data_IF_383645052902
#
_entry.id   IF_383645052902
#
_cell.length_a   1.000
_cell.length_b   1.000
_cell.length_c   1.000
_cell.angle_alpha   90.00
_cell.angle_beta   90.00
_cell.angle_gamma   90.00
#
_symmetry.space_group_name_H-M   'P 1'
#
loop_
_entity.id
_entity.type
_entity.pdbx_description
1 polymer ?
#
# COMPACT_ATOMS: atom_id res chain seq x y z
N UNK A 1 -11.79 -32.22 15.36
CA UNK A 1 -11.95 -30.55 14.58
C UNK A 1 -12.14 -29.59 15.63
N UNK A 2 -11.47 -28.35 15.84
CA UNK A 2 -11.75 -27.54 16.40
C UNK A 2 -11.28 -26.22 15.88
N UNK A 3 -12.02 -25.37 15.44
CA UNK A 3 -12.08 -24.17 15.30
C UNK A 3 -11.12 -23.53 16.70
N UNK A 4 -10.10 -22.87 16.33
CA UNK A 4 -9.71 -21.58 17.22
C UNK A 4 -8.99 -20.40 16.40
N UNK A 5 -10.36 -19.53 16.12
CA UNK A 5 -10.38 -18.46 17.12
C UNK A 5 -9.81 -17.66 17.00
N UNK A 6 -9.91 -16.34 16.22
CA UNK A 6 -9.01 -15.05 16.00
C UNK A 6 -8.53 -14.35 17.94
N UNK A 7 -8.14 -13.22 17.14
CA UNK A 7 -7.37 -12.35 17.89
C UNK A 7 -7.79 -11.86 19.24
N UNK A 8 -6.82 -12.31 20.31
CA UNK A 8 -6.86 -11.49 21.72
C UNK A 8 -5.94 -10.12 22.11
N UNK A 9 -6.69 -9.04 21.79
CA UNK A 9 -5.77 -7.73 22.12
C UNK A 9 -5.83 -7.58 23.35
N UNK A 10 -4.76 -8.33 24.23
CA UNK A 10 -4.16 -8.08 25.59
C UNK A 10 -3.28 -6.94 25.99
N UNK A 11 -3.66 -6.37 26.20
CA UNK A 11 -3.06 -4.68 27.16
C UNK A 11 -2.07 -5.39 28.01
N UNK A 12 -0.83 -5.41 28.12
CA UNK A 12 0.17 -5.06 28.84
C UNK A 12 1.54 -4.37 28.49
N UNK A 13 1.54 -3.11 28.62
CA UNK A 13 3.33 -2.43 28.60
C UNK A 13 3.38 -2.94 29.54
N UNK A 14 5.07 -3.94 29.37
CA UNK A 14 6.15 -4.16 30.86
C UNK A 14 7.30 -3.41 29.82
N UNK A 15 7.93 -2.54 31.02
CA UNK A 15 8.75 -1.33 30.74
C UNK A 15 10.32 -2.31 30.58
N UNK A 16 10.34 -3.36 30.18
CA UNK A 16 11.63 -4.38 30.60
C UNK A 16 12.34 -4.70 28.70
N UNK A 17 12.39 -3.72 27.47
CA UNK A 17 13.08 -3.99 26.41
C UNK A 17 14.23 -2.95 25.87
N UNK A 18 14.88 -2.46 27.26
CA UNK A 18 15.84 -2.23 26.63
C UNK A 18 17.65 -2.44 26.85
N UNK A 19 17.42 -3.74 26.97
CA UNK A 19 18.59 -4.47 27.06
C UNK A 19 18.76 -5.52 26.09
N UNK A 20 19.62 -4.74 24.92
CA UNK A 20 19.70 -5.95 23.72
C UNK A 20 20.92 -5.14 22.35
N UNK A 21 21.36 -4.33 22.38
CA UNK A 21 22.23 -3.86 22.24
C UNK A 21 23.89 -4.31 21.94
N UNK A 22 24.03 -6.24 20.99
CA UNK A 22 25.28 -6.35 21.11
C UNK A 22 25.49 -6.59 19.86
N UNK A 23 26.67 -5.47 18.97
CA UNK A 23 27.19 -5.53 18.02
C UNK A 23 26.86 -6.35 17.18
N UNK A 24 26.30 -6.46 15.73
CA UNK A 24 26.51 -6.87 14.48
C UNK A 24 27.68 -5.84 13.76
N UNK A 25 29.02 -6.26 13.64
CA UNK A 25 29.52 -5.46 12.95
C UNK A 25 29.41 -6.50 11.22
N UNK A 26 28.60 -5.90 10.46
CA UNK A 26 28.63 -5.58 8.94
C UNK A 26 27.91 -4.80 8.35
N UNK A 27 28.61 -4.14 8.02
CA UNK A 27 28.08 -2.99 6.90
C UNK A 27 27.24 -2.66 6.14
N UNK A 28 25.88 -2.61 6.67
CA UNK A 28 24.72 -2.03 5.98
C UNK A 28 24.07 -1.30 5.97
N UNK A 29 23.84 -0.05 5.45
CA UNK A 29 22.64 1.05 5.93
C UNK A 29 21.12 0.76 5.79
N UNK A 30 20.53 -0.18 6.46
CA UNK A 30 19.09 -0.22 5.64
C UNK A 30 18.09 -0.96 7.03
N UNK A 31 18.83 -1.83 8.06
CA UNK A 31 17.74 -1.35 9.24
C UNK A 31 16.48 -1.14 9.94
N UNK A 32 15.80 -0.20 8.73
CA UNK A 32 14.47 -0.05 9.40
C UNK A 32 13.30 -0.57 9.34
N UNK A 33 13.55 -1.60 8.32
CA UNK A 33 12.28 -2.08 7.54
C UNK A 33 12.19 -3.53 8.02
N UNK A 34 11.39 -4.18 8.71
CA UNK A 34 11.13 -5.68 9.30
C UNK A 34 11.12 -6.92 7.86
N UNK A 35 12.00 -7.88 7.90
CA UNK A 35 11.57 -8.76 7.00
C UNK A 35 13.06 -9.00 6.16
N UNK A 36 13.29 -9.81 5.42
CA UNK A 36 14.64 -9.90 4.63
C UNK A 36 14.56 -9.36 3.47
N UNK A 37 15.18 -8.56 2.49
CA UNK A 37 15.57 -7.74 1.63
C UNK A 37 15.49 -8.94 0.48
N UNK A 38 15.00 -9.15 -0.55
CA UNK A 38 14.92 -9.91 -2.09
C UNK A 38 13.93 -10.86 -1.25
N UNK A 39 13.86 -11.46 -0.32
CA UNK A 39 13.14 -12.46 0.10
C UNK A 39 11.95 -12.23 0.23
N UNK A 40 11.36 -11.44 1.62
CA UNK A 40 10.09 -11.11 1.82
C UNK A 40 9.60 -10.31 0.71
N UNK A 41 10.57 -9.15 0.72
CA UNK A 41 10.29 -7.96 -0.24
C UNK A 41 11.46 -7.38 -1.17
N UNK A 42 10.81 -7.20 -2.73
CA UNK A 42 11.89 -7.51 -3.86
C UNK A 42 12.82 -5.68 -3.63
N UNK A 43 13.70 -5.83 -3.91
CA UNK A 43 14.41 -4.58 -3.90
C UNK A 43 14.95 -3.85 -5.08
N UNK A 44 14.14 -3.88 -6.17
CA UNK A 44 14.38 -3.33 -7.41
C UNK A 44 15.06 -1.90 -7.70
N UNK A 45 16.04 -1.29 -8.02
CA UNK A 45 16.98 -0.36 -8.12
C UNK A 45 16.63 0.35 -9.14
N UNK A 46 15.62 -0.04 -10.11
CA UNK A 46 15.49 0.32 -11.31
C UNK A 46 14.09 -0.29 -12.18
N UNK A 47 13.36 0.19 -12.70
CA UNK A 47 12.01 -0.49 -13.52
C UNK A 47 12.30 -1.16 -14.37
N UNK A 48 12.34 -2.75 -13.72
CA UNK A 48 12.47 -3.45 -15.12
C UNK A 48 10.94 -3.53 -15.91
N UNK A 49 11.57 -4.27 -17.15
CA UNK A 49 10.78 -4.51 -18.59
C UNK A 49 9.87 -5.73 -18.03
N UNK A 50 8.77 -5.68 -17.91
CA UNK A 50 7.31 -6.74 -17.96
C UNK A 50 6.19 -6.48 -18.61
N UNK A 51 5.04 -7.46 -18.88
CA UNK A 51 4.34 -7.83 -19.76
C UNK A 51 3.20 -6.67 -19.80
N UNK A 52 3.49 -6.05 -18.90
CA UNK A 52 2.32 -4.54 -18.53
C UNK A 52 1.87 -3.93 -19.45
N UNK A 53 1.11 -3.50 -20.56
CA UNK A 53 0.63 -2.55 -20.88
C UNK A 53 -1.07 -2.14 -20.32
N UNK A 54 -0.84 -0.62 -20.96
CA UNK A 54 -2.10 0.18 -20.11
C UNK A 54 -3.45 0.11 -21.58
N UNK A 55 -2.51 -0.04 -23.12
CA UNK A 55 -3.86 -0.39 -23.66
C UNK A 55 -4.26 -1.71 -23.59
N UNK A 56 -3.93 -2.79 -22.82
CA UNK A 56 -4.41 -4.26 -22.29
C UNK A 56 -5.45 -3.76 -21.56
N UNK A 57 -5.64 -2.98 -20.98
CA UNK A 57 -6.49 -2.60 -19.32
C UNK A 57 -7.99 -2.21 -19.99
N UNK A 58 -8.99 -1.98 -18.73
CA UNK A 58 -10.45 -1.34 -19.63
C UNK A 58 -10.34 -0.29 -18.70
N UNK A 59 -9.28 0.01 -17.96
CA UNK A 59 -9.76 1.11 -17.40
C UNK A 59 -8.60 2.08 -17.35
N UNK A 60 -8.56 3.71 -17.66
CA UNK A 60 -7.53 4.42 -17.12
C UNK A 60 -7.09 4.52 -15.45
N UNK A 61 -6.22 4.28 -14.86
CA UNK A 61 -6.09 4.29 -13.58
C UNK A 61 -4.30 3.73 -13.14
N UNK A 62 -4.28 3.42 -11.80
CA UNK A 62 -2.89 2.97 -11.13
C UNK A 62 -2.91 1.32 -11.40
N UNK A 63 -2.29 0.42 -11.63
CA UNK A 63 -1.80 -0.88 -12.08
C UNK A 63 -0.59 -1.69 -11.24
N UNK A 64 -0.81 -2.18 -10.09
CA UNK A 64 0.08 -3.24 -9.51
C UNK A 64 0.93 -4.00 -10.74
N UNK A 65 2.22 -3.86 -10.54
CA UNK A 65 2.75 -4.61 -11.45
C UNK A 65 2.96 -6.41 -10.73
N UNK A 66 2.57 -7.67 -10.72
CA UNK A 66 2.25 -8.58 -10.46
C UNK A 66 4.07 -9.25 -10.83
N UNK A 67 4.37 -9.42 -11.79
CA UNK A 67 5.85 -9.72 -12.20
C UNK A 67 6.54 -9.08 -11.38
N UNK A 68 6.92 -7.63 -11.09
CA UNK A 68 7.64 -7.32 -9.76
C UNK A 68 7.64 -7.64 -8.71
N UNK A 69 6.42 -8.47 -7.93
CA UNK A 69 6.37 -8.56 -6.73
C UNK A 69 5.51 -7.10 -6.48
N UNK A 70 4.59 -6.34 -7.44
CA UNK A 70 4.32 -5.25 -7.12
C UNK A 70 5.11 -4.20 -6.47
N UNK A 71 6.08 -4.41 -6.50
CA UNK A 71 7.21 -3.24 -6.47
C UNK A 71 7.10 -2.36 -7.13
N UNK A 72 7.12 -2.41 -8.57
CA UNK A 72 6.71 -1.56 -9.38
C UNK A 72 5.47 -1.52 -9.98
N UNK A 73 4.61 -0.42 -10.23
CA UNK A 73 3.37 -0.05 -10.54
C UNK A 73 2.93 1.01 -11.79
N UNK A 74 2.01 0.97 -12.23
CA UNK A 74 1.86 1.47 -13.74
C UNK A 74 0.51 2.51 -13.53
N UNK A 75 0.81 3.79 -13.89
CA UNK A 75 0.10 4.95 -14.40
C UNK A 75 -0.60 5.23 -15.58
N UNK A 76 -1.59 4.54 -15.73
CA UNK A 76 -2.32 4.42 -17.59
C UNK A 76 -3.00 5.65 -17.77
N UNK A 77 -2.38 6.78 -18.87
CA UNK A 77 -3.57 8.10 -18.61
C UNK A 77 -4.48 7.88 -19.02
N UNK A 78 -5.11 8.84 -19.54
CA UNK A 78 -6.59 8.54 -20.33
C UNK A 78 -6.67 8.79 -21.72
N UNK A 79 -5.33 9.02 -22.24
CA UNK A 79 -4.98 9.04 -23.58
C UNK A 79 -3.91 7.56 -23.91
N UNK A 80 -4.39 6.81 -22.67
CA UNK A 80 -3.15 5.72 -23.13
C UNK A 80 -1.75 5.79 -22.90
N UNK A 81 -1.14 6.96 -22.51
CA UNK A 81 0.04 7.08 -22.15
C UNK A 81 0.50 6.48 -20.68
N UNK A 82 1.41 5.34 -20.51
CA UNK A 82 2.22 4.81 -19.97
C UNK A 82 3.48 5.33 -19.08
N UNK A 83 3.17 5.15 -17.68
CA UNK A 83 4.64 5.70 -17.27
C UNK A 83 4.72 4.77 -15.76
N UNK A 84 5.87 4.22 -15.20
CA UNK A 84 5.64 2.99 -14.94
C UNK A 84 7.15 3.65 -13.36
N UNK A 85 6.62 3.41 -12.41
CA UNK A 85 7.16 3.60 -10.89
C UNK A 85 7.51 2.72 -10.09
N UNK A 86 8.45 2.95 -9.07
CA UNK A 86 8.87 2.02 -8.12
C UNK A 86 8.72 2.41 -6.64
N UNK A 87 7.87 1.18 -5.75
CA UNK A 87 7.95 1.68 -4.32
C UNK A 87 8.76 1.57 -3.49
N UNK A 88 9.27 2.19 -2.56
CA UNK A 88 10.70 2.33 -2.12
C UNK A 88 10.90 0.82 -1.30
N UNK A 89 12.13 0.63 -1.33
CA UNK A 89 12.53 -0.91 -0.62
C UNK A 89 11.99 -1.01 0.68
N UNK A 90 11.36 -2.31 0.93
CA UNK A 90 10.47 -2.55 2.30
C UNK A 90 9.04 -2.09 2.03
N UNK A 91 8.46 -1.78 1.06
CA UNK A 91 6.86 -1.37 0.73
C UNK A 91 6.65 -1.83 -1.19
N UNK A 92 5.27 -2.14 -1.42
CA UNK A 92 4.41 -2.74 -2.64
C UNK A 92 3.33 -1.96 -2.45
N UNK A 93 3.02 -1.72 -3.89
CA UNK A 93 1.97 -1.41 -4.31
C UNK A 93 0.51 -1.98 -4.27
N UNK A 94 -0.21 -1.14 -3.36
CA UNK A 94 -1.33 -1.39 -2.79
C UNK A 94 -2.68 -1.13 -4.08
N UNK A 95 -3.05 -1.83 -4.50
CA UNK A 95 -3.97 -2.09 -5.90
C UNK A 95 -5.16 -1.50 -4.65
N UNK A 96 -5.14 -2.24 -3.97
CA UNK A 96 -6.98 -1.61 -2.82
C UNK A 96 -7.16 -0.14 -2.63
N UNK A 97 -5.58 0.40 -2.56
CA UNK A 97 -5.62 1.83 -1.78
C UNK A 97 -4.93 2.71 -2.79
N UNK A 98 -4.07 2.46 -4.02
CA UNK A 98 -3.66 3.26 -4.44
C UNK A 98 -2.33 3.70 -3.99
N UNK A 99 -1.80 3.38 -2.80
CA UNK A 99 -0.47 3.33 -2.14
C UNK A 99 0.68 2.45 -2.19
N UNK A 100 1.83 2.78 -1.80
CA UNK A 100 3.06 1.91 -1.61
C UNK A 100 2.78 1.99 0.12
N UNK A 101 2.34 0.74 0.39
CA UNK A 101 2.40 0.43 2.05
C UNK A 101 3.36 -0.93 2.20
N UNK A 102 3.79 -0.68 3.78
CA UNK A 102 4.70 -2.20 3.88
C UNK A 102 4.03 -3.40 3.36
N UNK A 103 5.26 -4.30 3.11
CA UNK A 103 5.07 -5.66 1.94
C UNK A 103 4.18 -6.03 3.30
N UNK A 104 4.60 -6.79 4.09
CA UNK A 104 3.27 -7.06 4.84
C UNK A 104 1.86 -7.13 5.13
N UNK A 105 1.23 -5.51 4.90
CA UNK A 105 -0.19 -5.38 4.34
C UNK A 105 -0.52 -5.13 3.28
N UNK A 106 0.58 -5.31 1.87
CA UNK A 106 -0.02 -5.77 0.71
C UNK A 106 -0.32 -7.32 0.31
N UNK A 107 -1.00 -7.87 -0.62
CA UNK A 107 -1.71 -8.77 -1.21
C UNK A 107 -1.40 -8.85 -2.63
N UNK A 108 0.10 -8.94 -2.86
CA UNK A 108 0.09 -8.49 -4.51
C UNK A 108 -0.72 -9.29 -5.59
N UNK A 109 -0.80 -10.91 -5.18
CA UNK A 109 -1.21 -11.44 -5.69
C UNK A 109 -2.67 -11.31 -6.16
N UNK A 110 -3.79 -10.23 -4.93
CA UNK A 110 -4.87 -10.28 -5.72
C UNK A 110 -4.96 -9.09 -6.44
N UNK A 111 -3.90 -8.21 -6.33
CA UNK A 111 -3.87 -7.01 -7.60
C UNK A 111 -5.00 -6.80 -8.79
N UNK A 112 -4.64 -8.33 -9.53
CA UNK A 112 -5.46 -8.06 -10.91
C UNK A 112 -6.77 -7.76 -10.50
N UNK A 113 -7.57 -8.73 -9.61
CA UNK A 113 -8.79 -9.17 -9.28
C UNK A 113 -9.25 -7.30 -8.43
N UNK A 114 -8.43 -6.43 -8.46
CA UNK A 114 -8.64 -5.18 -8.08
C UNK A 114 -8.55 -3.94 -8.54
N UNK A 115 -8.15 -4.44 -9.72
CA UNK A 115 -7.91 -3.37 -10.98
C UNK A 115 -9.47 -2.65 -11.74
N UNK A 116 -10.24 -3.44 -11.56
CA UNK A 116 -11.81 -2.63 -11.54
C UNK A 116 -12.05 -1.18 -10.90
N UNK A 117 -10.80 -1.50 -9.52
CA UNK A 117 -11.52 0.26 -9.06
C UNK A 117 -11.35 1.12 -9.55
N UNK A 118 -10.20 1.48 -10.47
CA UNK A 118 -9.74 2.25 -11.37
C UNK A 118 -10.90 2.97 -12.20
N UNK A 119 -11.73 2.23 -12.25
CA UNK A 119 -13.43 2.41 -12.92
C UNK A 119 -13.95 3.58 -12.14
N UNK A 120 -13.49 4.06 -10.93
CA UNK A 120 -13.71 5.59 -9.83
C UNK A 120 -13.16 6.60 -10.07
N UNK A 121 -11.90 5.99 -10.92
CA UNK A 121 -10.94 7.33 -10.40
C UNK A 121 -10.71 9.09 -11.22
N UNK A 122 -11.83 8.65 -12.37
CA UNK A 122 -12.25 9.73 -13.69
C UNK A 122 -13.65 10.19 -13.48
N UNK A 123 -14.59 9.62 -12.56
CA UNK A 123 -15.74 9.81 -12.19
C UNK A 123 -16.21 11.33 -12.54
N UNK A 124 -17.48 12.25 -12.94
CA UNK A 124 -17.35 13.30 -12.85
C UNK A 124 -17.53 13.71 -11.54
N UNK A 125 -17.06 14.42 -10.84
CA UNK A 125 -17.35 14.87 -9.07
C UNK A 125 -18.99 15.17 -9.13
N UNK A 126 -19.12 14.48 -8.29
CA UNK A 126 -20.50 14.42 -8.00
C UNK A 126 -21.18 15.21 -6.49
N UNK A 127 -20.24 16.27 -6.52
CA UNK A 127 -20.20 16.63 -5.18
C UNK A 127 -20.33 18.35 -6.00
N UNK A 128 -21.10 19.69 -5.96
CA UNK A 128 -20.73 20.85 -6.17
C UNK A 128 -19.39 21.31 -5.48
N UNK A 129 -18.75 22.10 -7.03
CA UNK A 129 -17.50 22.49 -6.85
C UNK A 129 -17.23 23.57 -5.74
N UNK A 130 -18.55 24.43 -5.73
CA UNK A 130 -18.82 25.36 -4.72
C UNK A 130 -19.47 24.96 -3.08
N UNK A 131 -19.49 23.99 -2.50
CA UNK A 131 -19.23 23.05 -1.52
C UNK A 131 -18.49 23.48 -0.58
N UNK A 132 -17.95 24.44 0.86
CA UNK A 132 -17.26 24.63 0.91
C UNK A 132 -16.09 22.98 1.94
N UNK A 133 -14.88 23.28 1.77
CA UNK A 133 -14.01 22.10 2.21
C UNK A 133 -15.08 21.93 3.69
N UNK A 134 -14.83 20.50 3.66
CA UNK A 134 -15.36 20.08 5.56
C UNK A 134 -14.05 20.52 6.20
N UNK A 135 -14.00 21.34 7.07
CA UNK A 135 -13.58 21.84 8.04
C UNK A 135 -13.43 20.88 9.30
N UNK A 136 -12.19 20.12 9.49
CA UNK A 136 -12.08 18.83 10.48
C UNK A 136 -12.02 19.99 11.63
N UNK A 137 -13.59 20.16 12.05
CA UNK A 137 -14.30 20.70 13.74
C UNK A 137 -13.56 20.00 14.67
N UNK A 138 -13.68 20.27 16.05
CA UNK A 138 -13.64 19.85 17.16
C UNK A 138 -15.16 18.57 17.21
N UNK A 139 -16.48 18.99 16.69
CA UNK A 139 -17.77 18.17 16.76
C UNK A 139 -17.58 17.10 15.94
N UNK A 140 -16.68 17.36 14.65
CA UNK A 140 -16.62 16.44 13.59
C UNK A 140 -15.80 15.63 13.98
N UNK A 141 -14.65 16.19 14.52
CA UNK A 141 -13.95 14.62 15.43
C UNK A 141 -14.70 14.15 16.49
N UNK A 142 -15.61 14.64 17.32
CA UNK A 142 -16.33 13.67 18.29
C UNK A 142 -17.32 12.94 17.82
N UNK A 143 -17.56 13.44 16.83
CA UNK A 143 -18.68 12.18 16.05
C UNK A 143 -18.00 11.56 14.77
N UNK A 144 -17.11 11.44 14.40
CA UNK A 144 -16.27 10.22 13.89
C UNK A 144 -15.20 9.39 14.81
N UNK A 145 -15.10 9.56 15.94
CA UNK A 145 -13.97 9.03 16.57
C UNK A 145 -14.87 8.62 18.36
N UNK A 146 -16.35 9.30 18.60
CA UNK A 146 -16.41 9.49 19.86
C UNK A 146 -18.26 8.25 20.22
N UNK A 147 -18.56 8.81 18.58
CA UNK A 147 -19.75 8.02 18.05
C UNK A 147 -19.71 6.29 17.76
N UNK A 148 -18.99 5.85 17.36
CA UNK A 148 -18.40 4.23 16.80
C UNK A 148 -17.86 3.85 18.48
N UNK A 149 -19.27 3.60 19.59
CA UNK A 149 -19.40 2.85 20.52
C UNK A 149 -20.66 1.93 19.99
#
# INVERSE_FOLDING_TARGET
MKLKECCNFGTKRNSRQYQGLKTLETKDSSSVVAGRAGTDYPVLGKVPYTNFYCDDQPYPGFFADVETRCQAWHYCDIDGRQATFLCPNGTQFSQAVFVCDWWFNVRCELSPKLYAINSRLYGRPTESPTRPHRLITKELLENIFVRRK
#
